data_IF_389373298291
#
_entry.id   IF_389373298291
#
_cell.length_a   1.000
_cell.length_b   1.000
_cell.length_c   1.000
_cell.angle_alpha   90.00
_cell.angle_beta   90.00
_cell.angle_gamma   90.00
#
_symmetry.space_group_name_H-M   'P 1'
#
loop_
_entity.id
_entity.type
_entity.pdbx_description
1 polymer ?
#
# COMPACT_ATOMS: atom_id res chain seq x y z
N UNK A 1 -5.42 -2.99 -2.04
CA UNK A 1 -5.03 -4.47 -1.78
C UNK A 1 -4.52 -5.13 -2.79
N UNK A 2 -3.72 -5.55 -2.53
CA UNK A 2 -2.78 -6.45 -3.51
C UNK A 2 -2.94 -7.77 -4.02
N UNK A 3 -3.48 -7.95 -5.46
CA UNK A 3 -3.67 -9.74 -5.40
C UNK A 3 -1.89 -10.45 -5.41
N UNK A 4 -1.35 -9.40 -5.48
CA UNK A 4 0.37 -10.57 -5.07
C UNK A 4 -0.02 -10.86 -3.51
N UNK A 5 -0.47 -10.41 -2.31
CA UNK A 5 -0.89 -10.71 -1.02
C UNK A 5 -1.67 -11.90 -1.24
N UNK A 6 -2.83 -12.29 -2.19
CA UNK A 6 -3.52 -13.56 -2.21
C UNK A 6 -2.62 -14.47 -2.50
N UNK A 7 -1.63 -14.32 -3.46
CA UNK A 7 -0.62 -14.72 -4.15
C UNK A 7 0.51 -15.88 -3.14
N UNK A 8 0.73 -14.67 -2.05
CA UNK A 8 1.82 -15.03 -1.30
C UNK A 8 0.88 -15.85 0.15
N UNK A 9 -0.55 -15.46 0.39
CA UNK A 9 -0.94 -15.71 1.49
C UNK A 9 -2.32 -16.85 1.84
N UNK A 10 -2.33 -17.27 0.72
CA UNK A 10 -3.57 -17.92 -0.12
C UNK A 10 -2.57 -19.40 -0.52
N UNK A 11 -2.12 -20.47 -0.08
CA UNK A 11 -1.44 -21.27 -0.19
C UNK A 11 -1.49 -22.55 0.98
N UNK A 12 -1.40 -23.88 0.18
CA UNK A 12 -1.35 -25.02 0.47
C UNK A 12 0.24 -25.76 0.21
N UNK A 13 0.61 -26.34 1.67
CA UNK A 13 2.20 -26.73 2.20
C UNK A 13 2.83 -26.08 1.25
N UNK A 14 3.25 -24.95 1.62
CA UNK A 14 3.94 -23.60 0.89
C UNK A 14 4.03 -23.34 -0.43
N UNK A 15 2.71 -23.93 -1.47
CA UNK A 15 2.70 -23.99 -2.89
C UNK A 15 1.34 -23.31 -3.19
N UNK A 16 1.40 -22.19 -4.26
CA UNK A 16 -0.06 -21.48 -4.37
C UNK A 16 -1.11 -22.56 -4.53
N UNK A 17 -2.22 -22.61 -4.54
CA UNK A 17 -3.35 -23.32 -4.88
C UNK A 17 -3.80 -23.25 -6.17
N UNK A 18 -3.76 -24.76 -6.73
CA UNK A 18 -3.56 -24.85 -8.07
C UNK A 18 -5.10 -25.31 -8.66
N UNK A 19 -5.33 -25.55 -9.44
CA UNK A 19 -6.86 -26.65 -10.35
C UNK A 19 -5.98 -28.09 -10.88
N UNK A 20 -6.89 -28.60 -10.92
CA UNK A 20 -6.06 -30.02 -11.75
C UNK A 20 -5.33 -29.44 -13.26
N UNK A 21 -5.58 -28.54 -13.88
CA UNK A 21 -4.56 -28.27 -14.71
C UNK A 21 -3.83 -27.73 -14.72
N UNK A 22 -2.75 -27.32 -13.30
CA UNK A 22 -1.77 -26.75 -12.78
C UNK A 22 -1.95 -25.25 -12.79
N UNK A 23 -2.78 -24.43 -12.79
CA UNK A 23 -3.37 -23.00 -13.38
C UNK A 23 -3.24 -22.61 -11.67
N UNK A 24 -2.76 -21.17 -11.23
CA UNK A 24 -3.21 -20.97 -9.64
C UNK A 24 -4.05 -20.26 -9.46
N UNK A 25 -4.90 -20.64 -8.86
CA UNK A 25 -6.35 -20.19 -8.14
C UNK A 25 -6.16 -18.99 -7.14
N UNK A 26 -5.03 -19.45 -6.41
CA UNK A 26 -5.05 -18.88 -4.89
C UNK A 26 -5.76 -17.25 -4.95
N UNK A 27 -5.93 -16.07 -6.05
CA UNK A 27 -5.81 -15.15 -6.00
C UNK A 27 -7.75 -15.11 -6.64
N UNK A 28 -7.93 -15.71 -7.06
CA UNK A 28 -9.51 -15.79 -6.74
C UNK A 28 -10.00 -16.21 -5.65
N UNK A 29 -9.19 -17.22 -5.23
CA UNK A 29 -9.89 -17.52 -3.71
C UNK A 29 -9.69 -16.71 -2.80
N UNK A 30 -8.57 -15.61 -2.89
CA UNK A 30 -7.90 -14.59 -2.00
C UNK A 30 -8.88 -13.62 -1.90
N UNK A 31 -9.37 -13.33 -3.55
CA UNK A 31 -10.47 -11.96 -3.39
C UNK A 31 -12.16 -12.36 -3.54
N UNK A 32 -12.18 -13.56 -3.57
CA UNK A 32 -13.30 -14.02 -3.85
C UNK A 32 -14.08 -13.98 -2.29
N UNK A 33 -13.44 -14.54 -1.33
CA UNK A 33 -13.35 -14.45 0.06
C UNK A 33 -13.27 -13.14 1.16
N UNK A 34 -12.04 -12.68 0.67
CA UNK A 34 -11.77 -11.15 0.76
C UNK A 34 -13.42 -10.34 1.08
N UNK A 35 -14.18 -10.23 -0.55
CA UNK A 35 -15.45 -9.68 -1.07
C UNK A 35 -15.86 -10.51 -0.24
N UNK A 36 -16.25 -11.23 0.16
CA UNK A 36 -17.89 -12.08 1.07
C UNK A 36 -17.23 -10.94 2.28
N UNK A 37 -16.42 -11.04 2.88
CA UNK A 37 -16.18 -10.61 4.18
C UNK A 37 -16.28 -9.59 4.50
N UNK A 38 -15.96 -8.31 3.59
CA UNK A 38 -15.97 -7.02 3.72
C UNK A 38 -17.32 -6.71 3.32
N UNK A 39 -17.86 -7.74 2.87
CA UNK A 39 -19.41 -7.07 2.38
C UNK A 39 -20.57 -7.52 3.37
N UNK A 40 -20.08 -8.77 4.37
CA UNK A 40 -20.61 -9.17 5.71
C UNK A 40 -20.62 -8.56 6.61
N UNK A 41 -19.58 -7.39 6.48
CA UNK A 41 -18.75 -6.22 7.74
C UNK A 41 -19.64 -4.75 7.12
N UNK A 42 -20.80 -4.96 6.42
CA UNK A 42 -21.44 -4.24 6.14
C UNK A 42 -20.70 -3.07 5.28
N UNK A 43 -19.71 -3.22 4.72
CA UNK A 43 -19.12 -2.36 3.52
C UNK A 43 -19.09 -2.90 2.02
N UNK A 44 -19.25 -2.14 1.16
CA UNK A 44 -19.74 -2.08 0.02
C UNK A 44 -17.91 -1.61 -0.55
N UNK A 45 -17.06 -2.66 -1.27
CA UNK A 45 -15.96 -2.06 -1.83
C UNK A 45 -16.43 -1.80 -3.38
N UNK A 46 -15.25 -0.62 -3.32
CA UNK A 46 -15.20 -0.49 -5.07
C UNK A 46 -13.73 -0.62 -5.35
N UNK A 47 -13.56 -1.52 -6.41
CA UNK A 47 -12.03 -2.06 -6.57
C UNK A 47 -11.06 -1.41 -8.06
N UNK A 48 -10.20 -0.97 -7.55
CA UNK A 48 -9.53 -0.10 -8.22
C UNK A 48 -7.97 -0.95 -9.07
N UNK A 49 -7.59 -1.17 -9.99
CA UNK A 49 -6.81 -1.65 -10.56
C UNK A 49 -5.29 -0.34 -11.14
N UNK A 50 -4.49 -0.63 -11.01
CA UNK A 50 -2.98 -0.26 -11.64
C UNK A 50 -3.48 -0.11 -13.03
N UNK A 51 -3.13 0.87 -13.75
CA UNK A 51 -3.21 1.22 -15.02
C UNK A 51 -1.35 0.70 -15.68
N UNK A 52 -1.15 2.07 -16.51
CA UNK A 52 0.42 1.67 -16.82
C UNK A 52 1.35 3.19 -15.67
N UNK A 53 2.22 2.26 -15.33
CA UNK A 53 3.07 3.24 -14.24
C UNK A 53 3.28 4.81 -14.83
N UNK A 54 3.73 5.70 -14.13
CA UNK A 54 4.13 6.62 -14.78
C UNK A 54 5.79 6.41 -14.43
N UNK A 55 6.71 7.04 -15.65
CA UNK A 55 8.00 7.01 -16.02
C UNK A 55 8.61 6.93 -15.18
N UNK A 56 8.37 8.20 -14.21
CA UNK A 56 9.73 8.26 -13.51
C UNK A 56 9.85 6.98 -11.60
N UNK A 57 8.78 6.28 -12.05
CA UNK A 57 8.74 5.28 -11.24
C UNK A 57 9.72 4.05 -12.41
N UNK A 58 9.93 4.02 -13.27
CA UNK A 58 10.62 3.10 -13.53
C UNK A 58 12.40 2.59 -12.87
N UNK A 59 12.75 3.75 -11.94
CA UNK A 59 13.89 3.37 -10.95
C UNK A 59 13.78 2.32 -10.31
N UNK A 60 12.13 2.26 -8.91
CA UNK A 60 11.78 1.75 -8.50
C UNK A 60 11.26 -0.09 -8.78
N UNK A 61 10.78 0.30 -10.30
CA UNK A 61 10.39 -1.05 -11.42
C UNK A 61 11.36 -1.81 -11.62
N UNK A 62 12.49 -0.95 -11.87
CA UNK A 62 13.93 -2.17 -12.66
C UNK A 62 14.43 -2.61 -10.88
N UNK A 63 14.62 -1.54 -9.50
CA UNK A 63 15.17 -2.53 -8.48
C UNK A 63 14.42 -3.77 -8.09
N UNK A 64 12.84 -3.82 -8.28
CA UNK A 64 12.04 -4.90 -8.55
C UNK A 64 12.21 -5.77 -9.01
N UNK A 65 12.49 -5.60 -9.92
CA UNK A 65 12.99 -6.74 -11.16
C UNK A 65 13.91 -7.73 -10.79
N UNK A 66 15.37 -6.35 -10.18
CA UNK A 66 16.01 -7.35 -9.85
C UNK A 66 16.43 -8.16 -8.63
N UNK A 67 15.82 -7.38 -7.30
CA UNK A 67 15.29 -8.20 -6.16
C UNK A 67 14.57 -9.41 -6.93
N UNK A 68 13.97 -9.09 -7.73
CA UNK A 68 13.47 -10.95 -8.44
C UNK A 68 14.13 -12.00 -8.90
N UNK A 69 14.89 -11.28 -9.51
CA UNK A 69 15.93 -11.83 -9.75
C UNK A 69 17.14 -12.79 -9.19
N UNK A 70 17.30 -11.70 -8.10
CA UNK A 70 18.50 -12.58 -7.01
C UNK A 70 17.44 -13.08 -6.14
N UNK A 71 16.17 -13.30 -6.09
CA UNK A 71 15.28 -14.37 -5.39
C UNK A 71 15.11 -15.79 -6.14
N UNK A 72 15.23 -15.47 -7.74
CA UNK A 72 15.01 -16.39 -8.48
C UNK A 72 16.03 -17.88 -8.47
N UNK A 73 17.34 -16.76 -8.27
CA UNK A 73 18.88 -17.67 -8.25
C UNK A 73 18.77 -18.34 -6.69
N UNK A 74 18.62 -16.97 -5.84
CA UNK A 74 18.33 -18.27 -4.56
C UNK A 74 17.09 -18.98 -4.25
N UNK A 75 16.08 -19.09 -5.09
CA UNK A 75 15.24 -20.16 -5.26
C UNK A 75 16.20 -21.65 -5.49
N UNK A 76 16.65 -21.49 -7.01
CA UNK A 76 17.38 -22.65 -7.60
C UNK A 76 18.34 -23.07 -6.52
N UNK A 77 19.15 -22.19 -5.74
CA UNK A 77 20.36 -22.33 -4.90
C UNK A 77 19.39 -23.19 -3.79
N UNK A 78 18.41 -22.96 -3.20
CA UNK A 78 17.60 -23.64 -2.00
C UNK A 78 17.44 -25.23 -2.61
N UNK A 79 16.46 -24.86 -3.62
CA UNK A 79 16.67 -26.23 -4.22
C UNK A 79 17.21 -27.43 -4.08
N UNK A 80 18.57 -26.83 -4.54
CA UNK A 80 19.68 -28.21 -4.77
C UNK A 80 20.35 -28.36 -2.80
N UNK A 81 20.31 -27.52 -2.69
CA UNK A 81 21.24 -27.39 -0.97
C UNK A 81 20.73 -27.13 0.08
N UNK A 82 19.24 -25.92 -0.03
CA UNK A 82 18.65 -25.22 1.03
C UNK A 82 18.00 -26.48 2.17
N UNK A 83 17.04 -25.62 2.61
CA UNK A 83 16.21 -26.52 3.10
C UNK A 83 14.67 -25.61 2.86
N UNK A 84 13.59 -26.73 3.41
CA UNK A 84 12.14 -26.34 2.60
C UNK A 84 11.67 -24.86 3.11
N UNK A 85 12.37 -24.13 4.61
CA UNK A 85 12.32 -23.19 4.79
C UNK A 85 12.95 -22.04 4.00
N UNK A 86 13.58 -22.34 3.18
CA UNK A 86 14.71 -21.11 2.57
C UNK A 86 14.49 -21.27 1.08
N UNK A 87 13.26 -22.58 0.40
CA UNK A 87 12.78 -22.96 -0.25
C UNK A 87 11.49 -22.04 0.10
N UNK A 88 10.65 -22.10 0.60
CA UNK A 88 9.18 -21.20 0.83
C UNK A 88 9.75 -20.04 1.02
N UNK A 89 11.00 -18.85 2.12
CA UNK A 89 10.73 -17.70 1.41
C UNK A 89 11.55 -17.12 0.20
N UNK A 90 11.91 -18.14 -0.45
CA UNK A 90 12.48 -17.59 -2.25
C UNK A 90 11.15 -17.88 -2.94
N UNK A 91 10.54 -18.97 -3.22
CA UNK A 91 9.13 -19.18 -3.45
C UNK A 91 8.51 -18.08 -3.55
N UNK A 92 8.38 -17.30 -1.94
CA UNK A 92 7.11 -16.14 -1.56
C UNK A 92 7.69 -14.94 -2.18
N UNK A 93 8.91 -14.52 -3.00
CA UNK A 93 9.35 -13.96 -2.99
C UNK A 93 9.82 -13.66 -4.83
N UNK A 94 9.52 -14.76 -5.36
CA UNK A 94 9.53 -14.68 -6.66
C UNK A 94 8.16 -14.84 -7.57
N UNK A 95 6.97 -15.01 -6.84
CA UNK A 95 5.73 -14.43 -7.08
C UNK A 95 5.53 -13.09 -8.01
N UNK A 96 4.58 -13.28 -9.09
CA UNK A 96 4.21 -12.34 -10.10
C UNK A 96 2.54 -12.87 -9.97
N UNK A 97 2.31 -10.87 -10.06
CA UNK A 97 0.91 -10.62 -10.57
C UNK A 97 0.76 -10.49 -12.27
N UNK A 98 0.15 -11.35 -12.69
CA UNK A 98 -0.01 -11.34 -14.77
C UNK A 98 -1.36 -10.59 -15.02
N UNK A 99 -0.79 -10.26 -16.35
CA UNK A 99 -2.51 -9.77 -16.69
C UNK A 99 -3.18 -10.68 -16.53
N UNK A 100 -3.15 -11.83 -16.82
CA UNK A 100 -4.42 -12.99 -16.82
C UNK A 100 -5.25 -12.77 -15.50
N UNK A 101 -3.96 -12.80 -14.00
CA UNK A 101 -4.57 -12.86 -12.76
C UNK A 101 -5.55 -11.56 -12.68
N UNK A 102 -4.86 -10.30 -13.26
CA UNK A 102 -5.78 -9.20 -13.26
C UNK A 102 -6.99 -9.02 -13.69
N UNK A 103 -7.05 -10.34 -15.23
CA UNK A 103 -8.05 -10.55 -15.66
C UNK A 103 -9.43 -10.96 -15.31
N UNK A 104 -9.00 -12.12 -14.78
CA UNK A 104 -9.77 -13.07 -13.78
C UNK A 104 -10.20 -12.37 -12.81
N UNK A 105 -9.28 -11.75 -12.04
CA UNK A 105 -9.88 -10.93 -10.92
C UNK A 105 -10.72 -9.73 -11.21
N UNK A 106 -11.08 -9.23 -12.65
CA UNK A 106 -11.91 -8.18 -12.81
C UNK A 106 -13.15 -9.21 -13.08
N UNK A 107 -13.00 -10.22 -14.15
CA UNK A 107 -14.22 -11.06 -14.34
C UNK A 107 -15.26 -11.55 -13.44
N UNK A 108 -14.02 -12.18 -11.96
CA UNK A 108 -15.26 -12.43 -10.85
C UNK A 108 -15.56 -11.39 -9.97
N UNK A 109 -15.11 -10.09 -10.12
CA UNK A 109 -15.76 -9.14 -9.90
C UNK A 109 -17.12 -8.64 -10.06
N UNK A 110 -17.02 -8.56 -11.68
CA UNK A 110 -18.30 -8.47 -12.62
C UNK A 110 -19.21 -9.42 -12.19
N UNK A 111 -18.67 -10.59 -12.21
CA UNK A 111 -19.75 -11.85 -11.89
C UNK A 111 -20.28 -11.85 -10.41
N UNK A 112 -19.35 -11.39 -9.09
CA UNK A 112 -20.27 -10.82 -7.83
C UNK A 112 -20.82 -9.83 -8.16
N UNK A 113 -21.11 -8.86 -8.69
CA UNK A 113 -21.65 -7.65 -8.59
C UNK A 113 -20.91 -6.34 -8.19
N UNK A 114 -19.62 -6.78 -8.58
CA UNK A 114 -19.04 -5.85 -7.29
C UNK A 114 -18.37 -4.87 -8.51
N UNK A 115 -18.36 -3.64 -8.28
CA UNK A 115 -17.81 -2.58 -9.22
C UNK A 115 -16.65 -2.57 -9.10
N UNK A 116 -15.90 -2.13 -10.85
CA UNK A 116 -14.17 -2.15 -10.33
C UNK A 116 -13.97 -1.12 -11.21
N UNK A 117 -12.79 -0.14 -11.47
CA UNK A 117 -12.31 0.36 -12.20
C UNK A 117 -11.15 0.63 -12.35
N UNK A 118 -10.65 0.67 -13.72
CA UNK A 118 -8.72 0.46 -13.83
C UNK A 118 -8.29 2.01 -13.51
N UNK A 119 -7.57 2.53 -12.95
CA UNK A 119 -6.41 3.79 -13.23
C UNK A 119 -5.87 3.74 -14.48
N UNK A 120 -5.63 5.02 -15.12
CA UNK A 120 -4.86 5.34 -16.37
C UNK A 120 -3.37 5.11 -15.39
N UNK A 121 -3.11 5.49 -14.58
CA UNK A 121 -2.07 5.15 -13.77
C UNK A 121 -1.84 3.80 -12.80
N UNK A 122 -1.51 4.99 -11.76
CA UNK A 122 -1.75 4.30 -10.36
C UNK A 122 -3.33 4.69 -8.94
N UNK A 123 -3.51 2.80 -9.00
CA UNK A 123 -4.68 2.79 -8.44
C UNK A 123 -5.24 3.95 -6.85
N UNK A 124 -3.87 4.13 -6.21
CA UNK A 124 -3.78 4.70 -4.96
C UNK A 124 -4.29 6.10 -5.41
N UNK A 125 -3.80 6.79 -6.52
CA UNK A 125 -4.61 8.13 -6.87
C UNK A 125 -5.76 8.44 -7.16
N UNK A 126 -6.14 7.14 -7.77
CA UNK A 126 -7.47 6.93 -8.35
C UNK A 126 -8.70 7.13 -7.35
N UNK A 127 -8.15 6.19 -6.57
CA UNK A 127 -8.99 6.35 -4.78
C UNK A 127 -8.96 7.17 -4.14
N UNK A 128 -7.94 8.12 -4.09
CA UNK A 128 -7.63 9.11 -3.53
C UNK A 128 -8.64 10.46 -4.46
N UNK A 129 -8.51 10.77 -5.90
CA UNK A 129 -9.70 11.27 -6.72
C UNK A 129 -11.15 10.84 -5.86
N UNK A 130 -11.16 10.11 -6.10
CA UNK A 130 -12.71 9.50 -5.75
C UNK A 130 -13.16 9.41 -3.96
N UNK A 131 -12.51 9.51 -2.99
CA UNK A 131 -12.81 9.47 -1.62
C UNK A 131 -12.74 11.52 -2.03
N UNK A 132 -11.73 11.99 -2.44
CA UNK A 132 -11.71 13.71 -2.64
C UNK A 132 -13.43 14.07 -2.74
N UNK A 133 -13.53 13.37 -3.88
CA UNK A 133 -15.44 13.42 -4.53
C UNK A 133 -16.34 13.45 -4.01
N UNK A 134 -15.94 12.44 -2.37
CA UNK A 134 -17.22 11.81 -1.68
C UNK A 134 -17.41 11.16 -2.31
N UNK A 135 -17.18 10.21 -3.94
CA UNK A 135 -18.02 8.94 -4.43
C UNK A 135 -17.91 7.83 -3.32
N UNK A 136 -16.70 7.71 -2.53
CA UNK A 136 -16.42 6.65 -1.47
C UNK A 136 -15.77 7.40 -0.18
N UNK A 137 -16.16 6.48 0.80
CA UNK A 137 -15.87 6.87 1.93
C UNK A 137 -14.23 7.49 2.55
N UNK A 138 -13.45 6.38 2.44
CA UNK A 138 -12.21 6.74 2.02
C UNK A 138 -11.53 5.32 0.72
N UNK A 139 -10.18 6.05 0.89
CA UNK A 139 -9.39 4.83 -0.12
C UNK A 139 -8.66 3.76 1.18
N UNK A 140 -8.46 2.48 0.64
CA UNK A 140 -8.23 1.10 1.42
C UNK A 140 -7.04 0.77 0.77
N UNK A 141 -6.07 0.87 1.37
CA UNK A 141 -4.49 0.42 1.41
C UNK A 141 -3.44 0.25 2.34
N UNK A 142 -2.56 -0.92 1.86
CA UNK A 142 -1.53 -0.92 2.81
C UNK A 142 -0.48 0.42 2.67
N UNK A 143 -0.41 1.10 1.21
CA UNK A 143 0.72 1.84 1.43
C UNK A 143 0.15 3.36 1.74
N UNK A 144 0.79 3.89 2.53
CA UNK A 144 1.01 4.76 3.02
C UNK A 144 1.11 6.21 1.89
N UNK A 145 2.05 5.86 0.75
CA UNK A 145 2.21 6.76 -0.40
C UNK A 145 1.13 7.36 -0.97
N UNK A 146 -0.86 6.61 -0.53
CA UNK A 146 -1.87 7.12 -0.71
C UNK A 146 -2.12 8.39 -0.07
N UNK A 147 -1.48 9.04 1.25
CA UNK A 147 -2.02 9.66 1.57
C UNK A 147 -1.26 11.11 1.05
N UNK A 148 -0.03 11.32 0.10
CA UNK A 148 0.45 12.04 -0.77
C UNK A 148 -0.24 12.71 -1.69
N UNK A 149 -1.30 11.89 -2.38
CA UNK A 149 -2.31 12.21 -2.98
C UNK A 149 -3.53 12.76 -2.62
N UNK A 150 -3.46 12.96 -1.16
CA UNK A 150 -4.10 14.16 -0.78
C UNK A 150 -5.61 13.19 -0.29
N UNK A 151 -5.49 12.04 -0.14
CA UNK A 151 -6.65 11.29 0.46
C UNK A 151 -6.88 11.42 1.73
N UNK A 152 -8.20 12.18 1.81
CA UNK A 152 -8.74 13.03 3.02
C UNK A 152 -8.53 11.68 4.38
N UNK A 153 -8.94 9.98 4.44
CA UNK A 153 -9.42 9.09 5.14
C UNK A 153 -8.53 7.55 4.18
N UNK A 154 -7.82 6.97 4.89
CA UNK A 154 -7.06 6.15 4.52
C UNK A 154 -7.32 4.94 5.65
N UNK A 155 -7.54 3.56 4.74
CA UNK A 155 -7.61 2.66 6.08
C UNK A 155 -7.22 1.69 5.80
N UNK A 156 -6.05 0.95 7.13
CA UNK A 156 -5.20 0.23 6.37
C UNK A 156 -5.61 -1.27 7.66
N UNK A 157 -5.11 -2.41 7.09
CA UNK A 157 -5.56 -3.18 7.57
C UNK A 157 -6.85 -3.99 7.57
N UNK A 158 -7.42 -3.43 6.51
CA UNK A 158 -8.96 -3.41 5.77
C UNK A 158 -8.76 -5.24 5.41
N UNK A 159 -8.30 -6.34 6.47
CA UNK A 159 -8.02 -8.38 5.75
C UNK A 159 -9.16 -8.61 6.60
N UNK A 160 -10.05 -7.75 7.53
CA UNK A 160 -10.82 -8.93 9.01
C UNK A 160 -9.46 -9.84 9.14
N UNK A 161 -8.20 -9.97 9.26
CA UNK A 161 -7.94 -11.62 9.68
C UNK A 161 -7.88 -11.71 11.16
N UNK A 162 -8.89 -12.88 11.11
CA UNK A 162 -9.25 -13.24 12.40
C UNK A 162 -7.72 -14.04 13.51
N UNK A 163 -6.92 -14.32 12.29
CA UNK A 163 -5.22 -15.19 12.78
C UNK A 163 -4.71 -13.56 13.30
N UNK A 164 -5.00 -12.51 12.85
CA UNK A 164 -3.46 -11.20 13.34
C UNK A 164 -4.41 -10.87 14.37
N UNK A 165 -5.96 -10.48 14.34
CA UNK A 165 -6.52 -9.51 15.28
C UNK A 165 -6.13 -8.25 15.33
N UNK A 166 -5.52 -8.17 13.89
CA UNK A 166 -5.17 -6.64 14.06
C UNK A 166 -6.19 -5.36 13.69
N UNK A 167 -6.22 -4.34 14.38
CA UNK A 167 -7.39 -3.63 14.52
C UNK A 167 -7.20 -2.37 12.69
N UNK A 168 -8.53 -2.35 12.12
CA UNK A 168 -8.26 -1.40 11.33
C UNK A 168 -8.06 -0.86 12.00
N UNK A 169 -6.96 0.00 11.11
CA UNK A 169 -6.17 1.33 11.03
C UNK A 169 -7.32 2.66 10.11
N UNK A 170 -8.06 3.36 10.88
CA UNK A 170 -8.25 4.69 10.17
C UNK A 170 -7.45 6.15 10.38
N UNK A 171 -6.53 6.18 9.27
CA UNK A 171 -6.07 7.37 9.10
C UNK A 171 -6.35 8.41 8.25
N UNK A 172 -6.29 9.53 9.03
CA UNK A 172 -6.92 10.99 8.34
C UNK A 172 -6.23 11.90 8.04
N UNK A 173 -5.92 12.12 7.04
CA UNK A 173 -4.98 13.55 6.51
C UNK A 173 -4.69 14.58 7.29
N UNK A 174 -6.15 15.16 7.82
CA UNK A 174 -5.94 16.18 8.91
C UNK A 174 -5.48 16.00 10.10
N UNK A 175 -5.56 14.68 10.71
CA UNK A 175 -4.60 14.64 11.68
C UNK A 175 -3.09 13.84 11.93
N UNK A 176 -3.16 13.72 10.52
CA UNK A 176 -1.35 13.73 10.20
C UNK A 176 -0.56 15.12 9.94
N UNK A 177 -1.45 16.08 9.38
CA UNK A 177 -0.86 17.52 8.78
C UNK A 177 -0.73 17.94 10.79
N UNK A 178 -2.04 18.04 11.35
CA UNK A 178 -2.03 18.38 12.70
C UNK A 178 -0.73 17.98 13.60
N UNK A 179 -0.69 16.30 13.80
CA UNK A 179 0.58 15.80 14.38
C UNK A 179 1.92 16.23 13.81
N UNK A 180 1.93 16.46 12.93
CA UNK A 180 3.53 16.95 12.01
C UNK A 180 3.57 18.19 12.25
N UNK A 181 2.35 19.12 12.91
CA UNK A 181 2.95 20.66 12.93
C UNK A 181 3.26 21.55 11.83
N UNK A 182 2.35 21.03 10.65
CA UNK A 182 2.50 21.22 9.32
C UNK A 182 2.31 22.95 9.40
N UNK A 183 2.32 23.79 8.68
CA UNK A 183 1.86 25.18 8.77
C UNK A 183 0.64 25.38 8.35
N UNK A 184 -0.19 26.12 9.46
CA UNK A 184 -1.55 26.62 9.05
C UNK A 184 -1.56 27.69 8.23
N UNK A 185 -0.47 28.70 8.22
CA UNK A 185 -0.47 29.92 7.15
C UNK A 185 -0.16 29.79 6.10
N UNK A 186 -0.98 30.69 5.15
CA UNK A 186 -1.72 30.74 3.82
C UNK A 186 -0.37 31.07 3.22
N UNK A 187 0.59 30.61 2.88
CA UNK A 187 1.61 30.78 2.04
C UNK A 187 0.52 31.41 0.81
N UNK A 188 0.46 32.84 0.06
CA UNK A 188 0.60 32.80 -1.58
C UNK A 188 1.60 32.20 -2.37
N UNK A 189 1.05 30.96 -2.90
CA UNK A 189 2.27 30.69 -3.84
C UNK A 189 1.83 31.18 -5.20
N UNK A 190 2.80 31.81 -6.05
CA UNK A 190 2.46 31.97 -7.13
C UNK A 190 2.37 30.71 -8.23
N UNK A 191 2.02 30.01 -8.08
CA UNK A 191 1.43 28.76 -8.39
C UNK A 191 -0.40 29.15 -8.43
N UNK A 192 -0.54 29.17 -10.20
CA UNK A 192 -2.04 29.48 -10.49
C UNK A 192 -3.23 28.99 -9.44
N UNK A 193 -4.90 28.90 -9.66
CA UNK A 193 -5.50 29.03 -8.77
C UNK A 193 -5.97 27.92 -8.37
N UNK A 194 -6.36 27.87 -7.37
CA UNK A 194 -6.20 26.06 -6.26
C UNK A 194 -6.92 25.24 -7.32
N UNK A 195 -6.43 24.33 -7.32
CA UNK A 195 -7.51 22.69 -7.64
C UNK A 195 -8.81 22.90 -7.27
N UNK A 196 -9.99 23.15 -7.70
CA UNK A 196 -11.27 23.19 -7.02
C UNK A 196 -11.96 22.27 -6.04
N UNK A 197 -10.30 21.19 -5.84
CA UNK A 197 -10.84 19.93 -5.01
C UNK A 197 -10.43 20.20 -3.32
N UNK A 198 -9.60 21.18 -3.48
CA UNK A 198 -9.29 21.63 -2.11
C UNK A 198 -9.80 22.43 -0.85
N UNK A 199 -11.42 21.88 -0.96
CA UNK A 199 -11.83 22.44 -0.04
C UNK A 199 -12.35 22.50 1.55
N UNK A 200 -10.90 21.43 2.32
CA UNK A 200 -10.41 20.80 3.15
C UNK A 200 -9.76 22.15 3.94
N UNK A 201 -10.16 22.78 5.18
CA UNK A 201 -9.81 23.40 6.25
C UNK A 201 -8.64 23.63 6.32
N UNK A 202 -7.25 22.97 5.58
CA UNK A 202 -5.61 22.78 5.36
C UNK A 202 -5.41 23.63 4.21
N UNK A 203 -4.09 24.72 4.71
CA UNK A 203 -3.70 25.37 3.24
C UNK A 203 -2.90 24.70 2.50
N UNK A 204 -2.63 24.72 1.58
CA UNK A 204 -2.18 23.94 0.53
C UNK A 204 -0.76 23.69 0.63
N UNK A 205 -0.31 24.92 1.45
CA UNK A 205 1.18 24.57 1.64
C UNK A 205 1.55 23.43 2.88
N UNK A 206 0.34 23.02 3.85
CA UNK A 206 0.78 22.14 4.60
C UNK A 206 1.01 20.95 3.88
N UNK A 207 -0.24 20.48 2.65
CA UNK A 207 -0.03 19.00 1.84
C UNK A 207 1.27 19.41 1.19
N UNK A 208 1.46 20.61 0.48
CA UNK A 208 3.08 20.32 -0.18
C UNK A 208 3.96 19.96 0.58
N UNK A 209 4.04 20.47 2.20
CA UNK A 209 5.45 20.03 2.86
C UNK A 209 5.25 18.86 3.36
N UNK A 210 4.09 18.63 3.21
CA UNK A 210 3.97 16.85 3.82
C UNK A 210 4.30 15.93 2.51
N UNK A 211 3.73 16.25 1.14
CA UNK A 211 4.34 15.58 0.02
C UNK A 211 5.96 15.77 -0.38
N UNK A 212 6.53 17.20 0.14
CA UNK A 212 8.16 17.46 0.27
C UNK A 212 8.68 16.36 1.29
N UNK A 213 8.11 16.50 2.82
CA UNK A 213 8.80 15.38 3.81
C UNK A 213 8.73 14.23 3.21
N UNK A 214 7.69 13.17 2.48
CA UNK A 214 7.39 12.33 2.16
C UNK A 214 8.70 12.08 0.63
N UNK A 215 8.87 12.91 0.00
CA UNK A 215 9.82 12.85 -1.56
C UNK A 215 11.35 13.03 -0.53
N UNK A 216 11.76 13.81 0.72
CA UNK A 216 12.58 13.44 1.40
C UNK A 216 13.08 12.36 2.14
N UNK A 217 11.82 11.46 2.51
CA UNK A 217 12.50 10.05 2.78
C UNK A 217 12.52 8.75 1.87
N UNK A 218 12.20 9.59 1.13
CA UNK A 218 12.32 8.36 -0.56
C UNK A 218 10.83 7.88 -0.75
N UNK A 219 10.80 8.03 -2.06
CA UNK A 219 8.85 7.63 -2.53
C UNK A 219 9.27 7.02 -3.39
N UNK A 220 8.36 5.60 -4.33
CA UNK A 220 8.41 5.27 -5.40
C UNK A 220 9.14 6.01 -6.54
N UNK A 221 8.89 6.96 -6.87
CA UNK A 221 9.63 7.66 -7.69
C UNK A 221 10.88 8.02 -7.81
N UNK A 222 11.57 8.42 -6.28
CA UNK A 222 12.73 9.13 -5.88
C UNK A 222 13.39 8.55 -5.01
N UNK A 223 14.56 8.39 -4.68
CA UNK A 223 15.33 7.95 -4.08
C UNK A 223 15.47 8.90 -2.85
N UNK A 224 15.60 8.13 -1.31
CA UNK A 224 15.80 8.86 -0.20
C UNK A 224 17.50 9.76 -0.48
N UNK A 225 17.27 11.36 0.18
CA UNK A 225 18.50 11.39 0.13
C UNK A 225 19.68 10.60 1.36
N UNK A 226 20.85 10.50 0.78
CA UNK A 226 21.45 9.65 1.88
C UNK A 226 21.66 10.43 3.14
N UNK A 227 21.88 9.47 4.67
CA UNK A 227 21.69 10.10 5.82
C UNK A 227 21.03 10.81 6.43
N UNK A 228 19.60 10.73 5.79
CA UNK A 228 17.85 11.86 5.62
C UNK A 228 17.38 10.82 6.42
N UNK A 229 17.03 10.96 7.41
CA UNK A 229 16.33 9.97 8.18
C UNK A 229 14.76 10.89 8.87
N UNK A 230 13.54 9.99 9.26
CA UNK A 230 12.24 11.03 9.12
C UNK A 230 12.64 12.49 10.18
N UNK A 231 13.37 11.97 11.21
CA UNK A 231 13.37 13.14 12.16
C UNK A 231 14.07 14.42 11.42
N UNK A 232 15.22 14.27 10.57
CA UNK A 232 16.58 14.96 9.72
C UNK A 232 15.12 15.40 8.59
N UNK A 233 14.92 15.07 8.03
CA UNK A 233 13.65 15.20 7.45
C UNK A 233 12.78 16.11 7.96
N UNK A 234 11.59 16.08 8.76
CA UNK A 234 10.78 16.84 9.42
C UNK A 234 11.59 17.87 9.90
N UNK A 235 12.74 18.04 10.70
CA UNK A 235 13.59 19.24 10.75
C UNK A 235 13.65 20.20 9.64
N UNK A 236 14.36 19.58 8.54
CA UNK A 236 14.63 20.40 7.38
C UNK A 236 13.51 21.12 6.80
N UNK A 237 12.24 20.06 6.85
CA UNK A 237 11.04 21.04 6.14
C UNK A 237 10.82 22.26 7.15
N UNK A 238 10.30 22.07 8.53
CA UNK A 238 10.22 22.97 9.16
C UNK A 238 10.95 24.20 9.43
N UNK A 239 12.99 24.27 9.18
CA UNK A 239 13.27 24.82 9.32
C UNK A 239 13.50 25.58 8.12
N UNK A 240 13.45 25.10 6.94
CA UNK A 240 13.53 25.92 5.55
C UNK A 240 12.35 26.15 4.71
N UNK A 241 11.26 25.44 5.60
CA UNK A 241 9.50 25.71 4.94
C UNK A 241 9.67 24.80 3.58
N UNK A 242 10.40 24.96 2.90
CA UNK A 242 9.71 24.29 1.34
C UNK A 242 11.06 23.28 0.73
N UNK A 243 10.92 22.58 -0.15
CA UNK A 243 11.80 21.07 -0.55
C UNK A 243 13.08 22.46 -1.53
N UNK A 244 12.58 23.32 -2.21
CA UNK A 244 13.54 23.96 -2.81
C UNK A 244 14.67 24.63 -1.92
N UNK A 245 14.48 25.20 -0.84
CA UNK A 245 14.77 25.68 -0.05
C UNK A 245 15.65 24.78 1.04
N UNK A 246 15.31 23.32 1.15
CA UNK A 246 16.32 23.00 1.36
C UNK A 246 17.28 22.50 0.35
N UNK A 247 16.92 22.06 -0.62
CA UNK A 247 17.94 21.32 -1.71
C UNK A 247 18.87 22.92 -1.89
N UNK A 248 18.75 23.92 -1.99
CA UNK A 248 19.55 24.98 -1.94
C UNK A 248 20.57 24.86 -0.93
N UNK A 249 20.12 24.71 0.41
CA UNK A 249 20.93 24.80 1.51
C UNK A 249 22.31 23.73 1.54
N UNK A 250 21.54 22.53 1.11
CA UNK A 250 22.38 21.03 0.70
C UNK A 250 22.97 21.45 0.13
N UNK A 251 22.97 21.62 -0.94
CA UNK A 251 24.02 22.39 -1.90
C UNK A 251 25.21 23.57 -1.54
N UNK A 252 24.42 24.25 -0.99
CA UNK A 252 25.52 25.76 -0.12
C UNK A 252 26.51 25.36 1.39
N UNK A 253 26.21 23.92 1.38
CA UNK A 253 26.65 23.76 2.62
C UNK A 253 27.84 22.94 2.70
N UNK A 254 28.92 24.14 3.19
CA UNK A 254 30.41 23.88 3.59
C UNK A 254 31.05 22.48 4.20
N UNK A 255 30.04 21.96 4.39
CA UNK A 255 30.80 20.53 5.19
C UNK A 255 30.41 19.42 4.98
N UNK A 256 29.18 19.38 3.93
CA UNK A 256 28.94 18.07 2.20
C UNK A 256 28.24 17.28 3.39
N UNK A 257 27.35 17.52 4.49
CA UNK A 257 26.88 16.61 5.39
C UNK A 257 25.94 16.01 4.59
N UNK A 258 25.16 16.51 4.05
CA UNK A 258 24.17 15.70 2.86
C UNK A 258 24.68 15.53 1.51
N UNK A 259 24.15 14.67 0.49
CA UNK A 259 24.56 14.65 -0.41
C UNK A 259 23.51 14.49 -1.57
N UNK A 260 22.95 15.19 -2.52
CA UNK A 260 22.11 15.31 -3.23
C UNK A 260 22.27 14.05 -4.61
N UNK A 261 21.15 13.22 -5.25
CA UNK A 261 21.57 12.41 -6.04
C UNK A 261 22.21 13.28 -7.50
N UNK A 262 22.89 13.55 -8.13
CA UNK A 262 23.12 14.15 -10.01
C UNK A 262 22.10 14.20 -10.60
N UNK A 263 20.84 13.44 -10.80
CA UNK A 263 19.93 13.72 -11.03
C UNK A 263 18.71 13.06 -10.46
N UNK A 264 18.16 14.48 -9.66
CA UNK A 264 17.19 13.96 -8.71
C UNK A 264 15.81 15.52 -8.61
N UNK A 265 14.98 14.92 -10.13
CA UNK A 265 13.33 15.38 -9.89
C UNK A 265 12.27 15.36 -9.12
N UNK A 266 12.84 16.31 -7.90
CA UNK A 266 11.94 16.45 -7.22
C UNK A 266 10.52 17.25 -7.01
N UNK A 267 10.51 18.19 -8.28
CA UNK A 267 9.46 18.84 -8.69
C UNK A 267 8.43 17.76 -9.69
N UNK A 268 9.31 17.04 -10.47
CA UNK A 268 8.36 16.27 -11.60
C UNK A 268 7.77 14.99 -10.52
N UNK A 269 8.08 14.85 -9.19
CA UNK A 269 7.96 13.57 -8.31
C UNK A 269 6.67 14.53 -7.53
N UNK A 270 6.85 15.96 -7.20
CA UNK A 270 5.82 16.33 -6.38
C UNK A 270 4.28 16.36 -7.21
N UNK A 271 4.81 17.25 -8.36
CA UNK A 271 3.85 17.22 -9.79
C UNK A 271 2.70 15.88 -9.99
N UNK A 272 3.71 14.77 -9.63
CA UNK A 272 2.79 13.46 -9.89
C UNK A 272 2.18 13.47 -8.46
N UNK A 273 2.55 13.28 -7.55
CA UNK A 273 1.39 13.79 -6.20
C UNK A 273 0.18 14.53 -6.41
N UNK A 274 0.33 15.73 -6.84
CA UNK A 274 -0.57 16.55 -6.96
C UNK A 274 -1.34 16.30 -8.13
N UNK A 275 -1.01 16.35 -9.51
CA UNK A 275 -1.04 16.29 -10.71
C UNK A 275 -1.86 14.79 -11.42
N UNK A 276 -1.91 13.96 -10.51
CA UNK A 276 -1.67 12.61 -11.32
C UNK A 276 -2.67 12.38 -12.16
N UNK A 277 -2.06 11.65 -13.56
CA UNK A 277 -3.15 11.37 -14.33
C UNK A 277 -3.97 10.24 -13.90
N UNK A 278 -5.57 10.72 -13.46
CA UNK A 278 -6.82 10.15 -13.47
C UNK A 278 -7.46 10.21 -13.51
N UNK A 279 -8.48 9.35 -13.69
CA UNK A 279 -10.08 9.71 -14.58
C UNK A 279 -10.54 10.88 -13.44
N UNK A 280 -11.20 11.79 -14.14
CA UNK A 280 -12.31 12.50 -12.50
C UNK A 280 -13.08 11.82 -12.01
N UNK A 281 -13.56 12.30 -11.24
CA UNK A 281 -14.74 11.83 -10.33
C UNK A 281 -16.51 12.09 -11.13
N UNK A 282 -16.07 12.98 -12.07
CA UNK A 282 -17.42 13.32 -12.61
C UNK A 282 -17.49 12.18 -14.38
N UNK A 283 -16.36 11.40 -14.43
CA UNK A 283 -16.07 10.22 -15.66
C UNK A 283 -17.72 9.27 -15.07
N UNK A 284 -18.22 9.21 -16.39
CA UNK A 284 -19.53 8.02 -16.51
C UNK A 284 -19.00 6.44 -16.00
N UNK A 285 -17.44 6.37 -16.24
CA UNK A 285 -17.23 5.72 -15.63
C UNK A 285 -16.65 5.31 -13.90
N UNK A 286 -17.10 6.48 -12.95
CA UNK A 286 -16.97 7.22 -11.83
C UNK A 286 -18.81 6.19 -11.20
N UNK A 287 -19.48 6.25 -12.27
CA UNK A 287 -20.94 6.13 -11.29
C UNK A 287 -21.19 4.80 -11.34
N UNK A 288 -20.63 4.37 -9.76
CA UNK A 288 -20.51 2.83 -9.58
C UNK A 288 -21.75 2.35 -9.51
N UNK A 289 -22.18 1.14 -9.79
CA UNK A 289 -23.60 0.24 -9.06
C UNK A 289 -23.30 -1.14 -8.75
N UNK A 290 -23.75 -1.68 -7.45
CA UNK A 290 -23.27 -2.60 -6.88
C UNK A 290 -24.08 -3.78 -7.34
N UNK A 291 -24.44 -4.71 -8.48
CA UNK A 291 -25.45 -5.21 -8.73
C UNK A 291 -25.78 -6.98 -8.06
N UNK A 292 -26.54 -7.61 -8.49
CA UNK A 292 -27.08 -8.98 -7.95
C UNK A 292 -25.95 -9.47 -8.21
N UNK A 293 -24.84 -10.61 -7.88
CA UNK A 293 -24.18 -11.62 -8.14
C UNK A 293 -24.88 -12.59 -9.80
N UNK A 294 -24.10 -13.21 -10.39
CA UNK A 294 -24.44 -13.99 -11.71
C UNK A 294 -24.26 -15.32 -10.91
N UNK A 295 -24.94 -15.88 -10.04
CA UNK A 295 -24.79 -17.36 -9.56
C UNK A 295 -24.50 -18.34 -10.54
N UNK A 296 -24.84 -18.24 -11.68
CA UNK A 296 -24.70 -19.37 -12.89
C UNK A 296 -23.30 -18.85 -13.49
N UNK A 297 -23.13 -18.09 -13.55
CA UNK A 297 -22.05 -16.86 -14.33
C UNK A 297 -21.04 -17.93 -13.51
N UNK A 298 -20.71 -17.74 -11.78
CA UNK A 298 -20.03 -17.87 -10.93
C UNK A 298 -19.43 -19.54 -10.95
N UNK A 299 -20.60 -20.04 -11.07
CA UNK A 299 -20.67 -21.68 -11.38
C UNK A 299 -19.77 -22.03 -12.41
N UNK A 300 -20.42 -21.33 -13.49
CA UNK A 300 -19.34 -21.63 -14.36
C UNK A 300 -17.72 -21.45 -14.37
N UNK A 301 -17.63 -20.10 -14.12
CA UNK A 301 -16.29 -19.51 -14.02
C UNK A 301 -15.22 -20.74 -12.74
N UNK A 302 -15.87 -20.37 -11.37
CA UNK A 302 -15.42 -20.96 -10.26
C UNK A 302 -15.03 -22.29 -10.12
N UNK A 303 -16.12 -22.89 -10.44
CA UNK A 303 -16.52 -24.48 -10.27
C UNK A 303 -15.94 -24.95 -11.27
N UNK A 304 -16.40 -24.52 -13.06
CA UNK A 304 -16.30 -25.61 -14.11
C UNK A 304 -14.84 -25.29 -14.67
N UNK A 305 -14.48 -24.10 -14.55
CA UNK A 305 -12.96 -23.69 -15.37
C UNK A 305 -12.27 -23.57 -14.49
N UNK A 306 -12.33 -23.63 -12.50
CA UNK A 306 -11.32 -23.39 -12.01
C UNK A 306 -11.53 -24.57 -11.06
N UNK A 307 -12.31 -25.45 -10.93
CA UNK A 307 -12.35 -26.37 -9.52
C UNK A 307 -13.01 -26.07 -8.31
N UNK A 308 -13.16 -24.72 -8.16
CA UNK A 308 -13.85 -24.48 -6.75
C UNK A 308 -15.19 -25.50 -6.55
N UNK A 309 -15.38 -25.71 -5.15
CA UNK A 309 -16.54 -25.99 -4.36
C UNK A 309 -17.57 -26.00 -4.74
N UNK A 310 -18.43 -26.54 -5.77
CA UNK A 310 -20.01 -25.72 -6.12
C UNK A 310 -20.69 -24.82 -4.65
N UNK A 311 -20.81 -25.87 -3.62
CA UNK A 311 -21.75 -25.21 -2.95
C UNK A 311 -21.20 -24.24 -1.85
N UNK A 312 -19.57 -24.09 -1.98
CA UNK A 312 -19.27 -23.14 -1.19
C UNK A 312 -19.40 -21.67 -1.94
N UNK A 313 -19.00 -22.26 -3.32
CA UNK A 313 -19.84 -20.82 -4.44
C UNK A 313 -20.88 -20.14 -4.47
N UNK A 314 -21.92 -21.33 -4.52
CA UNK A 314 -23.61 -20.80 -4.14
C UNK A 314 -23.74 -19.92 -2.92
N UNK A 315 -23.27 -20.65 -1.65
CA UNK A 315 -23.29 -20.25 -0.51
C UNK A 315 -22.78 -18.88 -0.85
N UNK A 316 -21.38 -18.42 -0.89
CA UNK A 316 -20.68 -17.16 -1.09
C UNK A 316 -22.06 -15.96 -1.80
N UNK A 317 -22.30 -16.40 -3.19
CA UNK A 317 -23.30 -15.53 -3.85
C UNK A 317 -24.46 -15.46 -2.91
N UNK A 318 -25.13 -16.45 -2.55
CA UNK A 318 -25.93 -16.31 -1.94
C UNK A 318 -26.40 -15.23 -0.61
N UNK A 319 -24.86 -15.24 0.06
CA UNK A 319 -24.61 -14.32 1.67
C UNK A 319 -24.42 -12.46 0.85
N UNK A 320 -23.23 -12.53 -0.38
CA UNK A 320 -22.98 -11.35 -1.15
C UNK A 320 -24.71 -10.56 -1.53
N UNK A 321 -25.49 -11.92 -2.29
CA UNK A 321 -27.13 -11.00 -2.55
C UNK A 321 -27.81 -10.62 -1.42
N UNK A 322 -27.49 -11.46 -0.33
CA UNK A 322 -28.49 -10.30 0.67
C UNK A 322 -27.46 -9.44 1.73
N UNK A 323 -26.27 -8.73 1.35
CA UNK A 323 -25.70 -7.80 1.75
C UNK A 323 -25.51 -6.87 0.87
N UNK A 324 -25.65 -7.41 -0.48
CA UNK A 324 -25.99 -5.98 -1.48
C UNK A 324 -27.21 -5.31 -1.26
N UNK A 325 -28.25 -6.24 -0.99
CA UNK A 325 -29.71 -5.60 -0.69
C UNK A 325 -29.86 -5.12 0.57
N UNK A 326 -28.88 -4.93 1.26
CA UNK A 326 -29.27 -4.19 3.00
C UNK A 326 -28.46 -2.96 2.25
N UNK A 327 -30.04 -1.92 2.60
CA UNK A 327 -29.86 -0.37 2.12
C UNK A 327 -29.17 0.59 3.28
N UNK A 328 -28.32 -0.26 3.87
CA UNK A 328 -27.81 0.99 4.62
C UNK A 328 -25.89 0.35 4.80
N UNK A 329 -25.13 1.05 3.73
CA UNK A 329 -23.76 1.10 4.71
C UNK A 329 -24.01 2.02 5.60
N UNK A 330 -24.11 1.17 6.98
CA UNK A 330 -24.04 1.86 8.19
C UNK A 330 -22.24 2.68 8.53
N UNK A 331 -22.50 3.50 8.79
CA UNK A 331 -21.36 4.54 9.25
C UNK A 331 -20.32 3.61 9.99
N UNK A 332 -18.87 3.31 9.37
CA UNK A 332 -17.79 2.45 10.01
C UNK A 332 -18.17 2.23 12.11
N UNK A 333 -18.50 3.94 12.21
CA UNK A 333 -18.57 4.38 13.91
C UNK A 333 -19.94 3.72 14.24
N UNK A 334 -21.11 2.94 13.20
CA UNK A 334 -22.07 2.47 14.06
C UNK A 334 -21.50 0.76 14.49
N UNK A 335 -20.51 0.16 13.62
CA UNK A 335 -19.82 -1.34 13.85
C UNK A 335 -18.55 -1.09 14.85
N UNK A 336 -17.70 -0.38 14.61
CA UNK A 336 -16.39 0.75 15.69
C UNK A 336 -16.26 1.23 16.16
N UNK A 337 -17.14 0.98 17.65
CA UNK A 337 -16.57 2.39 18.49
C UNK A 337 -15.18 2.57 18.57
N UNK A 338 -15.14 3.39 18.19
CA UNK A 338 -13.41 3.84 18.59
C UNK A 338 -13.09 4.11 19.90
N UNK A 339 -12.44 2.93 20.48
CA UNK A 339 -11.71 3.15 21.70
C UNK A 339 -10.52 3.94 21.95
N UNK A 340 -11.15 5.06 22.61
CA UNK A 340 -9.53 6.15 22.49
C UNK A 340 -8.50 5.65 23.35
N UNK A 341 -7.62 5.12 22.97
CA UNK A 341 -6.43 4.52 23.78
C UNK A 341 -6.31 5.39 24.86
N UNK A 342 -6.33 4.74 25.98
CA UNK A 342 -6.38 5.60 27.39
C UNK A 342 -5.00 5.71 27.27
N UNK A 343 -4.68 6.77 28.18
CA UNK A 343 -3.05 7.46 28.41
C UNK A 343 -1.97 6.35 28.89
N UNK A 344 -2.38 5.77 29.99
CA UNK A 344 -1.79 4.23 30.44
C UNK A 344 -1.42 2.96 29.00
N UNK A 345 -2.40 3.15 28.20
CA UNK A 345 -2.56 2.31 27.19
C UNK A 345 -1.32 2.93 25.95
N UNK A 346 -1.43 4.31 25.86
CA UNK A 346 -0.06 4.57 24.82
C UNK A 346 0.59 4.67 25.33
N UNK A 347 1.47 4.96 26.91
CA UNK A 347 2.64 4.62 27.86
C UNK A 347 2.95 3.42 27.48
N UNK A 348 2.37 2.44 27.30
CA UNK A 348 2.37 0.58 27.45
C UNK A 348 2.79 0.55 25.98
N UNK A 349 2.18 1.17 24.92
CA UNK A 349 2.52 0.83 24.19
C UNK A 349 3.86 1.75 23.26
N UNK A 350 4.02 2.85 23.83
CA UNK A 350 5.27 3.40 23.60
C UNK A 350 6.81 2.70 24.37
N UNK A 351 6.15 2.39 25.83
CA UNK A 351 7.60 1.40 26.23
C UNK A 351 7.61 -0.11 25.63
N UNK A 352 6.63 -0.87 24.72
CA UNK A 352 6.59 -1.68 24.22
C UNK A 352 7.56 -1.49 23.04
N UNK A 353 7.52 -0.30 22.23
CA UNK A 353 8.03 0.35 21.16
C UNK A 353 9.62 0.65 21.24
N UNK A 354 9.72 0.84 22.25
CA UNK A 354 11.08 1.25 23.03
C UNK A 354 11.85 -0.38 22.98
N UNK A 355 11.33 -0.74 24.19
CA UNK A 355 12.08 -2.43 24.43
C UNK A 355 12.59 -3.39 23.27
N UNK A 356 11.14 -3.08 22.27
CA UNK A 356 11.59 -3.68 21.31
C UNK A 356 12.81 -3.18 19.89
N UNK A 357 12.81 -1.77 20.00
CA UNK A 357 14.44 -0.96 19.54
C UNK A 357 15.16 -1.45 20.64
N UNK A 358 14.93 -1.59 21.24
CA UNK A 358 16.30 -1.86 22.45
C UNK A 358 16.99 -3.43 21.82
N UNK A 359 16.13 -4.37 21.89
CA UNK A 359 16.21 -5.40 21.54
C UNK A 359 16.87 -5.39 20.20
N UNK A 360 16.19 -4.97 19.35
CA UNK A 360 16.85 -5.26 17.68
C UNK A 360 17.98 -4.32 18.01
N UNK A 361 18.68 -3.15 18.18
CA UNK A 361 19.81 -2.10 18.91
C UNK A 361 20.89 -3.54 19.78
N UNK A 362 20.13 -4.01 20.78
CA UNK A 362 21.37 -5.38 21.16
C UNK A 362 21.74 -6.34 20.19
N UNK A 363 20.63 -6.99 19.45
CA UNK A 363 20.95 -7.87 18.67
C UNK A 363 22.02 -7.49 17.68
N UNK A 364 21.61 -6.03 16.65
CA UNK A 364 22.39 -5.35 15.97
C UNK A 364 24.01 -5.41 16.09
N UNK A 365 24.25 -5.19 17.64
CA UNK A 365 25.52 -4.79 18.09
C UNK A 365 25.96 -6.01 18.71
N UNK A 366 25.37 -7.26 18.81
CA UNK A 366 25.83 -8.78 18.58
C UNK A 366 26.34 -9.25 17.34
N UNK A 367 26.22 -8.66 16.72
CA UNK A 367 25.98 -9.59 15.34
C UNK A 367 27.18 -8.54 14.61
N UNK A 368 27.21 -7.73 14.77
CA UNK A 368 28.78 -6.42 14.35
C UNK A 368 29.76 -7.11 15.07
N UNK A 369 29.55 -7.41 15.97
CA UNK A 369 30.74 -8.23 17.00
C UNK A 369 31.29 -9.15 16.67
N UNK A 370 30.54 -10.52 16.27
CA UNK A 370 30.75 -11.75 15.75
C UNK A 370 31.10 -11.42 14.61
N UNK A 371 30.70 -10.41 13.74
CA UNK A 371 30.83 -10.04 12.06
C UNK A 371 32.68 -9.46 12.30
N UNK A 372 33.17 -8.93 13.14
CA UNK A 372 33.93 -8.45 13.80
C UNK A 372 35.11 -9.58 14.30
N UNK A 373 34.45 -10.29 15.02
CA UNK A 373 35.43 -11.84 15.76
C UNK A 373 35.75 -12.64 14.66
N UNK A 374 34.75 -12.46 13.75
CA UNK A 374 34.99 -13.55 12.37
C UNK A 374 36.16 -12.95 11.22
N UNK A 375 36.06 -11.97 11.46
CA UNK A 375 37.34 -11.34 10.41
C UNK A 375 38.40 -11.34 11.40
N UNK A 376 38.80 -10.92 12.53
CA UNK A 376 40.13 -11.27 12.83
C UNK A 376 40.58 -12.66 13.31
N UNK A 377 40.12 -13.53 13.35
CA UNK A 377 40.73 -14.96 12.57
C UNK A 377 41.97 -14.52 11.73
N UNK A 378 43.30 -14.95 12.10
CA UNK A 378 44.25 -15.10 11.16
C UNK A 378 43.98 -15.98 10.22
N UNK A 379 43.91 -15.98 8.90
CA UNK A 379 44.61 -16.86 8.14
C UNK A 379 45.60 -17.61 8.75
N UNK A 380 45.65 -19.16 8.81
CA UNK A 380 46.75 -19.64 9.04
C UNK A 380 47.52 -20.08 7.67
N UNK A 381 48.60 -19.64 7.93
CA UNK A 381 49.72 -20.35 6.90
C UNK A 381 50.17 -21.67 6.68
N UNK A 382 49.65 -22.34 5.94
CA UNK A 382 50.21 -23.74 5.17
C UNK A 382 50.75 -23.29 3.58
#
# INVERSE_FOLDING_TARGET
MSIYSFLIAVRSDGQQLMNEEGETTSHLMGMFYRTLRICDNGIKPLYVFDGAPPKLKSGELARRYQRKQEANEGLEEAKETGTAEDVEKFSRRTVRVTKEHNAECQRLLKLMGIPYLIAPTEAEAQCAVLARAGKVYAAASEDMDTLCFNTPILLRHLTFSEQRKEPIQEIHLDKVLDGLNMDRKQVRTNHGPSPSYLTSTWSLTACIQFVDLCILLGCDYLDPIPKVGPNTALKLIREHGSLEKVVESIKNDPKGKYTLPDDWPYLDARDLFFEPDVRSADDPLCDFKWDKPDVDGLVQFLVNEKGFSEDRVRSGASRLEKDLKSSQQSRLEGFFKPVPKTAEEQKAHKRKLEEKNEEKRKKLKEEKKEKAKAKAKPRGTA
#
